data_IF_703050904528
#
_entry.id   IF_703050904528
#
_cell.length_a   1.000
_cell.length_b   1.000
_cell.length_c   1.000
_cell.angle_alpha   90.00
_cell.angle_beta   90.00
_cell.angle_gamma   90.00
#
_symmetry.space_group_name_H-M   'P 1'
#
loop_
_entity.id
_entity.type
_entity.pdbx_description
1 polymer ?
#
# COMPACT_ATOMS: atom_id res chain seq x y z
N UNK A 1 -4.04 -10.29 15.71
CA UNK A 1 -5.52 -9.96 15.38
C UNK A 1 -5.57 -9.94 13.54
N UNK A 2 -6.57 -10.83 13.23
CA UNK A 2 -6.92 -10.60 11.94
C UNK A 2 -6.82 -9.66 11.03
N UNK A 3 -6.14 -9.68 9.65
CA UNK A 3 -6.47 -9.20 8.90
C UNK A 3 -7.85 -8.90 8.25
N UNK A 4 -8.33 -7.58 8.73
CA UNK A 4 -9.41 -7.14 8.45
C UNK A 4 -9.63 -6.23 7.11
N UNK A 5 -10.28 -6.90 5.74
CA UNK A 5 -10.94 -6.11 4.85
C UNK A 5 -12.07 -5.24 5.52
N UNK A 6 -12.34 -3.68 5.19
CA UNK A 6 -13.29 -3.51 5.65
C UNK A 6 -13.75 -2.10 5.01
N UNK A 7 -14.61 -1.48 5.41
CA UNK A 7 -15.41 -0.14 4.39
C UNK A 7 -14.13 0.56 4.46
N UNK A 8 -13.32 0.75 5.70
CA UNK A 8 -12.34 1.41 5.65
C UNK A 8 -10.87 0.69 5.66
N UNK A 9 -10.60 0.88 4.65
CA UNK A 9 -9.00 -0.03 4.54
C UNK A 9 -9.07 -1.47 5.26
N UNK A 10 -7.55 -1.72 5.01
CA UNK A 10 -7.10 -2.98 5.37
C UNK A 10 -6.41 -2.56 6.07
N UNK A 11 -6.41 -3.69 7.15
CA UNK A 11 -5.90 -3.76 8.55
C UNK A 11 -5.20 -5.12 9.31
N UNK A 12 -4.42 -5.05 10.09
CA UNK A 12 -4.06 -6.36 10.57
C UNK A 12 -2.75 -6.01 11.50
N UNK A 13 -2.41 -7.13 12.45
CA UNK A 13 -0.92 -6.97 13.19
C UNK A 13 0.20 -7.66 12.46
N UNK A 14 0.88 -6.92 12.33
CA UNK A 14 2.55 -6.95 11.41
C UNK A 14 2.87 -8.50 11.79
N UNK A 15 3.34 -9.12 10.57
CA UNK A 15 4.30 -10.38 11.06
C UNK A 15 3.31 -11.56 11.18
N UNK A 16 3.41 -12.70 11.05
CA UNK A 16 2.79 -13.88 10.82
C UNK A 16 2.47 -14.65 9.58
N UNK A 17 1.21 -15.51 9.57
CA UNK A 17 1.21 -16.06 8.10
C UNK A 17 0.39 -14.85 7.20
N UNK A 18 0.80 -15.06 5.68
CA UNK A 18 0.05 -14.50 4.56
C UNK A 18 -1.44 -14.33 4.23
N UNK A 19 -2.08 -13.54 4.53
CA UNK A 19 -3.98 -13.70 4.37
C UNK A 19 -4.37 -13.95 5.41
N UNK A 20 -3.89 -14.21 7.10
CA UNK A 20 -4.54 -13.81 8.23
C UNK A 20 -3.85 -12.75 8.62
N UNK A 21 -2.61 -12.26 8.36
CA UNK A 21 -2.27 -11.15 9.11
C UNK A 21 -1.87 -10.32 8.39
N UNK A 22 -1.11 -9.04 8.33
CA UNK A 22 -0.56 -7.91 7.59
C UNK A 22 0.98 -8.14 7.50
N UNK A 23 1.33 -9.04 6.41
CA UNK A 23 2.85 -9.33 6.09
C UNK A 23 3.12 -8.76 4.94
N UNK A 24 4.33 -8.68 4.92
CA UNK A 24 4.72 -7.60 3.38
C UNK A 24 4.80 -8.32 2.60
N UNK A 25 4.51 -9.39 2.38
CA UNK A 25 3.72 -10.07 0.83
C UNK A 25 2.28 -9.23 0.83
N UNK A 26 1.27 -9.20 1.76
CA UNK A 26 0.03 -9.05 1.80
C UNK A 26 0.46 -6.80 1.08
N UNK A 27 1.11 -6.32 2.04
CA UNK A 27 1.09 -4.94 1.53
C UNK A 27 1.69 -4.70 0.27
N UNK A 28 2.51 -5.76 -0.12
CA UNK A 28 3.01 -5.75 -2.26
C UNK A 28 1.49 -5.62 -2.63
N UNK A 29 1.22 -6.74 -2.65
CA UNK A 29 -0.18 -7.49 -3.33
C UNK A 29 -1.24 -6.98 -3.45
N UNK A 30 -1.97 -6.06 -2.19
CA UNK A 30 -2.46 -5.01 -1.84
C UNK A 30 -2.36 -3.35 -3.00
N UNK A 31 -0.81 -3.43 -2.70
CA UNK A 31 -0.31 -2.04 -3.83
C UNK A 31 -0.62 -2.22 -4.77
N UNK A 32 0.03 -3.35 -5.14
CA UNK A 32 0.34 -4.11 -6.54
C UNK A 32 -1.34 -3.81 -7.21
N UNK A 33 -2.43 -4.97 -6.60
CA UNK A 33 -3.90 -5.00 -6.97
C UNK A 33 -4.51 -3.39 -7.05
N UNK A 34 -4.13 -2.54 -6.36
CA UNK A 34 -4.90 -1.06 -6.36
C UNK A 34 -4.07 -0.32 -7.48
N UNK A 35 -2.42 -0.33 -7.84
CA UNK A 35 -1.72 0.22 -9.01
C UNK A 35 -2.80 -0.77 -10.48
N UNK A 36 -2.60 -1.83 -10.39
CA UNK A 36 -3.50 -2.42 -11.52
C UNK A 36 -4.77 -2.09 -11.67
N UNK A 37 -5.48 -1.87 -10.88
CA UNK A 37 -7.08 -1.16 -10.71
C UNK A 37 -7.13 -0.35 -11.28
N UNK A 38 -6.03 1.01 -10.74
CA UNK A 38 -6.32 2.22 -11.10
C UNK A 38 -5.99 2.81 -12.75
N UNK A 39 -4.86 2.06 -13.31
CA UNK A 39 -4.43 1.75 -14.51
C UNK A 39 -5.38 1.25 -15.59
N UNK A 40 -6.35 0.35 -15.38
CA UNK A 40 -7.29 -0.10 -16.05
C UNK A 40 -8.64 1.04 -15.87
N UNK A 41 -8.93 1.56 -15.17
CA UNK A 41 -9.90 2.72 -14.59
C UNK A 41 -9.43 4.29 -15.66
N UNK A 42 -7.87 4.21 -15.75
CA UNK A 42 -7.52 5.53 -16.46
C UNK A 42 -6.27 5.18 -17.56
N UNK A 43 -7.30 4.58 -18.68
CA UNK A 43 -6.60 4.39 -19.40
C UNK A 43 -5.71 5.23 -20.16
N UNK A 44 -4.45 5.03 -20.91
CA UNK A 44 -3.46 6.19 -21.39
C UNK A 44 -2.97 7.19 -20.47
N UNK A 45 -3.78 7.72 -19.36
CA UNK A 45 -3.09 8.70 -18.67
C UNK A 45 -1.79 8.72 -17.58
N UNK A 46 -1.07 9.10 -17.86
CA UNK A 46 0.06 9.16 -16.49
C UNK A 46 -0.01 9.14 -15.34
N UNK A 47 -0.66 7.91 -14.43
CA UNK A 47 -0.54 8.43 -13.11
C UNK A 47 0.23 8.28 -12.21
N UNK A 48 -0.35 9.04 -11.33
CA UNK A 48 0.71 9.41 -10.11
C UNK A 48 -0.19 9.72 -8.74
N UNK A 49 0.93 9.19 -7.68
CA UNK A 49 0.20 8.60 -6.24
C UNK A 49 0.82 8.90 -4.86
N UNK A 50 -0.41 9.73 -4.39
CA UNK A 50 0.54 10.41 -3.02
C UNK A 50 0.42 9.42 -1.81
N UNK A 51 1.68 9.33 -1.32
CA UNK A 51 1.59 8.42 -0.33
C UNK A 51 2.07 8.79 1.17
N UNK A 52 1.17 8.72 2.20
CA UNK A 52 1.75 9.16 3.66
C UNK A 52 1.75 7.96 4.70
N UNK A 53 1.84 7.70 5.90
CA UNK A 53 1.84 7.29 7.29
C UNK A 53 1.64 7.82 8.51
N UNK A 54 1.18 7.48 9.47
CA UNK A 54 1.64 7.93 10.62
C UNK A 54 2.86 7.69 11.20
N UNK A 55 2.41 7.57 12.98
CA UNK A 55 3.98 7.24 13.36
C UNK A 55 4.06 5.91 14.00
N UNK A 56 3.43 4.88 13.78
CA UNK A 56 3.26 3.76 14.06
C UNK A 56 5.24 3.32 13.30
N UNK A 57 5.89 2.42 14.02
CA UNK A 57 7.23 2.21 14.20
C UNK A 57 7.19 1.11 12.92
N UNK A 58 6.04 0.52 12.21
CA UNK A 58 6.18 -0.76 11.61
C UNK A 58 5.94 0.07 10.29
N UNK A 59 5.43 1.60 10.01
CA UNK A 59 5.05 2.12 9.32
C UNK A 59 6.05 2.64 7.84
N UNK A 60 7.51 2.79 8.56
CA UNK A 60 8.50 3.23 7.35
C UNK A 60 8.36 2.00 6.28
N UNK A 61 8.55 0.72 7.22
CA UNK A 61 8.44 -0.55 6.25
C UNK A 61 7.64 -0.84 5.04
N UNK A 62 6.33 -1.18 6.00
CA UNK A 62 4.93 -0.67 5.15
C UNK A 62 4.74 0.39 4.06
N UNK A 63 5.13 1.78 4.07
CA UNK A 63 4.97 2.52 3.20
C UNK A 63 6.49 2.40 2.07
N UNK A 64 7.78 2.03 3.00
CA UNK A 64 8.49 1.74 1.40
C UNK A 64 8.10 0.27 0.90
N UNK A 65 7.56 -0.39 1.17
CA UNK A 65 6.89 -2.23 0.37
C UNK A 65 5.79 -1.45 -0.48
N UNK A 66 4.78 -0.21 -0.29
CA UNK A 66 3.91 0.15 -1.36
C UNK A 66 4.37 1.55 -2.14
N UNK A 67 5.31 1.95 -1.94
CA UNK A 67 5.96 3.30 -2.31
C UNK A 67 6.67 2.20 -3.52
N UNK A 68 7.52 0.96 -3.32
CA UNK A 68 8.64 0.77 -4.70
C UNK A 68 7.60 -0.58 -5.40
N UNK A 69 6.59 -1.16 -4.88
CA UNK A 69 5.62 -1.49 -5.40
C UNK A 69 5.24 -0.75 -6.73
N UNK A 70 4.20 0.06 -6.43
CA UNK A 70 3.79 1.14 -7.37
C UNK A 70 4.77 1.67 -8.66
N UNK A 71 6.18 1.95 -7.76
CA UNK A 71 7.04 2.28 -8.81
C UNK A 71 7.53 1.52 -9.81
N UNK A 72 8.03 -0.02 -9.10
CA UNK A 72 7.86 -0.70 -10.43
C UNK A 72 6.60 -1.46 -10.96
N UNK A 73 5.81 -0.80 -10.87
CA UNK A 73 4.33 -0.72 -11.58
C UNK A 73 4.61 0.64 -12.61
N UNK A 74 5.76 1.47 -12.42
CA UNK A 74 5.92 2.72 -13.75
C UNK A 74 4.13 3.76 -13.09
N UNK A 75 4.07 3.45 -11.87
CA UNK A 75 3.56 4.51 -11.54
C UNK A 75 4.07 6.06 -10.82
N UNK A 76 4.04 7.34 -10.98
CA UNK A 76 4.77 7.91 -9.91
C UNK A 76 4.46 7.85 -8.66
N UNK A 77 5.25 8.16 -7.92
CA UNK A 77 4.76 8.28 -6.14
C UNK A 77 5.24 9.72 -5.61
N UNK A 78 4.30 10.17 -5.15
CA UNK A 78 5.21 11.83 -4.08
C UNK A 78 4.82 10.87 -2.56
N UNK A 79 6.43 10.60 -2.17
CA UNK A 79 5.90 10.41 -0.48
C UNK A 79 6.20 11.67 0.20
N UNK A 80 4.94 11.92 1.16
CA UNK A 80 4.57 12.62 2.13
C UNK A 80 5.36 12.51 3.60
N UNK A 81 5.52 11.32 3.57
CA UNK A 81 6.71 10.59 5.00
C UNK A 81 5.64 10.79 6.41
N UNK A 82 5.88 11.33 6.96
CA UNK A 82 4.58 11.35 8.45
C UNK A 82 3.35 12.65 7.95
N UNK A 83 2.45 12.26 8.28
CA UNK A 83 1.30 12.95 7.63
C UNK A 83 0.22 12.29 8.57
N UNK A 84 -1.23 13.61 8.73
CA UNK A 84 -2.37 13.16 9.15
C UNK A 84 -2.92 12.61 7.71
N UNK A 85 -3.88 11.59 7.76
CA UNK A 85 -4.87 10.77 6.47
C UNK A 85 -5.75 12.08 6.31
#
# INVERSE_FOLDING_TARGET
MTLIKSISGIRGTIGGEPGTNLTPIDAVKFAAAYGAFLKKQNENKHLKIVIGRDARISGEMIQSLVVYTLLGMGIDVVDLGLSTT
#
